data_IF_351121085985
#
_entry.id   IF_351121085985
#
_cell.length_a   1.000
_cell.length_b   1.000
_cell.length_c   1.000
_cell.angle_alpha   90.00
_cell.angle_beta   90.00
_cell.angle_gamma   90.00
#
_symmetry.space_group_name_H-M   'P 1'
#
loop_
_entity.id
_entity.type
_entity.pdbx_description
1 polymer ?
#
# COMPACT_ATOMS: atom_id res chain seq x y z
N UNK A 1 12.78 9.15 8.08
CA UNK A 1 11.45 10.70 7.72
C UNK A 1 10.64 9.87 6.66
N UNK A 2 9.47 9.98 6.48
CA UNK A 2 8.23 9.06 5.20
C UNK A 2 9.58 9.03 3.86
N UNK A 3 9.64 10.31 3.50
CA UNK A 3 10.37 10.29 2.32
C UNK A 3 11.60 9.79 1.84
N UNK A 4 12.46 9.71 2.97
CA UNK A 4 13.25 8.46 2.64
C UNK A 4 13.15 7.16 2.71
N UNK A 5 12.08 6.42 3.18
CA UNK A 5 11.41 5.13 3.49
C UNK A 5 10.98 4.92 2.02
N UNK A 6 9.94 5.77 1.63
CA UNK A 6 9.58 5.81 0.28
C UNK A 6 10.40 5.97 -1.14
N UNK A 7 11.72 6.75 -1.08
CA UNK A 7 12.62 6.45 -1.92
C UNK A 7 13.08 5.00 -1.97
N UNK A 8 13.52 4.72 -0.84
CA UNK A 8 13.95 3.52 -0.52
C UNK A 8 13.02 2.27 -1.19
N UNK A 9 11.61 1.87 -1.00
CA UNK A 9 10.76 0.86 -1.52
C UNK A 9 10.70 1.53 -2.86
N UNK A 10 10.83 2.45 -3.61
CA UNK A 10 10.53 2.71 -5.66
C UNK A 10 11.84 2.41 -5.86
N UNK A 11 13.12 2.59 -4.92
CA UNK A 11 14.63 1.89 -5.37
C UNK A 11 14.51 0.05 -5.55
N UNK A 12 13.67 -0.26 -4.84
CA UNK A 12 13.26 -1.88 -4.68
C UNK A 12 12.47 -2.39 -5.79
N UNK A 13 11.80 -1.48 -6.50
CA UNK A 13 10.79 -1.51 -7.50
C UNK A 13 9.35 -1.25 -7.25
N UNK A 14 9.14 -0.93 -5.87
CA UNK A 14 7.79 -0.95 -5.93
C UNK A 14 7.43 0.60 -6.15
N UNK A 15 7.05 0.60 -7.49
CA UNK A 15 7.44 2.24 -8.25
C UNK A 15 5.95 3.25 -8.60
N UNK A 16 4.51 2.08 -8.06
CA UNK A 16 3.46 2.68 -8.21
C UNK A 16 2.80 3.03 -7.01
N UNK A 17 1.77 3.51 -7.05
CA UNK A 17 1.38 4.40 -6.07
C UNK A 17 -0.05 3.74 -6.03
N UNK A 18 -0.63 3.01 -4.62
CA UNK A 18 -2.17 2.83 -4.71
C UNK A 18 -2.93 3.53 -3.77
N UNK A 19 -4.28 3.57 -3.61
CA UNK A 19 -5.11 4.03 -3.26
C UNK A 19 -5.74 3.24 -2.68
N UNK A 20 -7.16 3.51 -1.41
CA UNK A 20 -7.62 2.26 -1.32
C UNK A 20 -9.24 2.57 -1.66
N UNK A 21 -10.14 2.44 -2.57
CA UNK A 21 -11.24 3.13 -3.08
C UNK A 21 -12.33 2.13 -2.15
N UNK A 22 -12.06 1.04 -1.94
CA UNK A 22 -13.22 0.35 0.05
C UNK A 22 -12.33 -0.62 0.16
N UNK A 23 -13.39 -1.41 1.13
CA UNK A 23 -12.42 -2.46 2.06
C UNK A 23 -11.60 -3.47 1.02
N UNK A 24 -11.96 -3.75 0.22
CA UNK A 24 -11.61 -4.83 -0.77
C UNK A 24 -10.96 -4.42 -1.86
N UNK A 25 -11.22 -3.15 -2.63
CA UNK A 25 -10.20 -2.80 -3.33
C UNK A 25 -9.10 -1.51 -3.19
N UNK A 26 -8.38 -1.74 -4.11
CA UNK A 26 -7.16 -0.82 -4.41
C UNK A 26 -7.35 -0.51 -5.94
N UNK A 27 -7.34 0.83 -6.38
CA UNK A 27 -6.71 1.57 -7.60
C UNK A 27 -5.11 2.01 -7.37
N UNK A 28 -4.81 1.66 -8.58
CA UNK A 28 -3.67 2.53 -8.78
C UNK A 28 -3.72 3.68 -9.66
N UNK A 29 -2.99 4.51 -8.82
CA UNK A 29 -3.16 5.88 -9.35
C UNK A 29 -2.56 6.43 -10.21
N UNK A 30 -1.35 5.52 -11.42
CA UNK A 30 -0.42 5.99 -12.28
C UNK A 30 -1.45 5.24 -13.44
N UNK A 31 -2.15 4.08 -13.50
CA UNK A 31 -2.52 2.85 -14.38
C UNK A 31 -3.73 3.09 -14.31
N UNK A 32 -4.62 3.87 -13.14
CA UNK A 32 -5.84 4.01 -13.18
C UNK A 32 -7.25 2.47 -12.97
N UNK A 33 -5.47 1.53 -13.10
CA UNK A 33 -6.12 0.03 -12.90
C UNK A 33 -6.83 -0.54 -11.38
N UNK A 34 -8.00 -1.31 -11.43
CA UNK A 34 -8.64 -1.25 -9.78
C UNK A 34 -8.30 -3.16 -9.28
N UNK A 35 -7.70 -3.09 -8.60
CA UNK A 35 -7.70 -4.78 -8.33
C UNK A 35 -8.23 -4.75 -7.08
N UNK A 36 -9.05 -6.00 -6.79
CA UNK A 36 -9.75 -6.33 -6.31
C UNK A 36 -9.10 -7.57 -4.71
N UNK A 37 -9.99 -7.93 -3.85
CA UNK A 37 -8.79 -8.13 -2.79
C UNK A 37 -8.30 -10.02 -3.18
N UNK A 38 -8.91 -10.31 -3.87
CA UNK A 38 -7.85 -12.07 -4.66
C UNK A 38 -7.09 -11.65 -5.95
N UNK A 39 -6.69 -10.65 -6.45
CA UNK A 39 -6.06 -9.98 -7.31
C UNK A 39 -4.72 -9.20 -6.95
N UNK A 40 -4.47 -8.91 -5.47
CA UNK A 40 -3.63 -8.65 -5.18
C UNK A 40 -3.12 -8.71 -3.70
N UNK A 41 -1.97 -8.81 -3.27
CA UNK A 41 -1.23 -9.30 -2.17
C UNK A 41 -1.10 -7.61 -1.23
N UNK A 42 -1.36 -7.64 -0.14
CA UNK A 42 -1.22 -6.82 0.99
C UNK A 42 0.27 -7.15 1.92
N UNK A 43 1.09 -6.11 2.10
CA UNK A 43 1.92 -6.22 3.73
C UNK A 43 2.42 -4.89 4.25
N UNK A 44 2.18 -5.20 5.51
CA UNK A 44 2.62 -3.76 5.89
C UNK A 44 4.38 -4.22 5.90
N UNK A 45 5.01 -3.06 5.82
CA UNK A 45 6.65 -3.06 5.97
C UNK A 45 6.74 -1.61 6.75
N UNK A 46 5.56 -0.74 7.21
CA UNK A 46 6.11 0.27 7.77
C UNK A 46 5.30 0.74 8.87
N UNK A 47 5.60 1.71 10.11
CA UNK A 47 4.89 2.76 10.50
C UNK A 47 5.77 3.40 10.76
N UNK A 48 5.36 4.80 10.25
CA UNK A 48 6.06 6.07 10.24
C UNK A 48 4.95 7.10 11.26
N UNK A 49 5.94 7.85 12.25
CA UNK A 49 4.94 9.31 13.14
C UNK A 49 5.53 10.35 11.93
N UNK A 50 4.35 10.74 11.37
CA UNK A 50 4.26 11.75 10.65
C UNK A 50 3.68 13.16 11.64
N UNK A 51 5.10 13.73 11.77
CA UNK A 51 5.14 15.25 12.73
C UNK A 51 4.39 16.31 12.01
N UNK A 52 4.25 16.53 10.70
CA UNK A 52 3.29 17.33 10.10
C UNK A 52 1.56 17.15 10.23
N UNK A 53 1.42 15.54 10.27
CA UNK A 53 -0.29 15.91 10.65
C UNK A 53 -0.42 15.34 12.15
N UNK A 54 0.90 15.16 12.41
CA UNK A 54 0.44 14.59 14.10
C UNK A 54 0.17 13.70 14.15
N UNK A 55 0.07 12.64 13.08
CA UNK A 55 -0.26 11.23 13.25
C UNK A 55 0.39 10.20 12.72
N UNK A 56 0.12 8.98 13.01
CA UNK A 56 0.85 7.58 11.88
C UNK A 56 0.52 6.99 11.48
N UNK A 57 1.72 7.06 9.96
CA UNK A 57 1.25 6.99 8.73
C UNK A 57 1.79 4.88 8.46
N UNK A 58 0.76 4.30 8.14
CA UNK A 58 0.92 2.39 8.26
C UNK A 58 1.60 2.31 6.30
N UNK A 59 2.63 2.08 6.51
CA UNK A 59 3.39 1.89 5.08
C UNK A 59 2.98 0.30 4.36
N UNK A 60 2.39 0.55 3.51
CA UNK A 60 2.14 -0.97 2.59
C UNK A 60 2.53 -1.30 1.40
N UNK A 61 3.22 -2.69 1.23
CA UNK A 61 3.64 -3.02 -0.05
C UNK A 61 2.39 -3.43 -0.78
N UNK A 62 1.76 -3.59 -2.26
CA UNK A 62 0.96 -4.27 -2.77
C UNK A 62 1.57 -4.78 -3.83
N UNK A 63 1.22 -6.35 -4.44
CA UNK A 63 1.34 -6.53 -5.44
C UNK A 63 0.43 -7.17 -5.64
N UNK A 64 -0.20 -6.78 -7.22
CA UNK A 64 -0.95 -7.31 -8.11
C UNK A 64 -0.55 -8.33 -8.99
N UNK A 65 -1.74 -9.42 -9.21
CA UNK A 65 -1.29 -10.51 -10.29
C UNK A 65 -1.18 -10.29 -11.77
N UNK A 66 -1.43 -8.90 -12.49
CA UNK A 66 -1.01 -8.20 -13.30
C UNK A 66 0.34 -7.73 -13.18
N UNK A 67 0.93 -7.49 -12.02
CA UNK A 67 2.52 -7.61 -11.86
C UNK A 67 2.74 -6.05 -11.52
N UNK A 68 1.89 -5.18 -11.23
CA UNK A 68 2.22 -3.94 -10.62
C UNK A 68 2.59 -4.25 -8.69
N UNK A 69 3.39 -3.32 -8.75
CA UNK A 69 3.98 -3.15 -7.50
C UNK A 69 4.37 -2.14 -7.25
N UNK A 70 4.17 -1.58 -5.95
CA UNK A 70 3.50 -0.38 -5.21
C UNK A 70 3.41 -0.27 -3.76
N UNK A 71 3.17 0.99 -3.25
CA UNK A 71 2.88 1.28 -2.13
C UNK A 71 1.71 1.87 -1.47
N UNK A 72 0.77 1.50 -0.84
CA UNK A 72 -0.46 1.68 -0.09
C UNK A 72 -0.15 2.46 1.49
N UNK A 73 -0.23 3.75 1.64
CA UNK A 73 -0.11 4.48 2.97
C UNK A 73 -1.57 4.75 3.32
N UNK A 74 -1.59 4.24 4.57
CA UNK A 74 -3.24 4.59 5.21
C UNK A 74 -2.83 4.87 6.60
N UNK A 75 -3.63 5.68 7.43
CA UNK A 75 -3.79 6.12 9.08
C UNK A 75 -3.98 5.22 9.81
N UNK A 76 -4.11 3.53 8.74
CA UNK A 76 -4.58 2.68 9.57
C UNK A 76 -3.92 1.38 9.29
N UNK A 77 -3.52 -0.21 9.96
CA UNK A 77 -3.53 -0.69 9.00
C UNK A 77 -4.19 -1.82 8.36
N UNK A 78 -4.10 -1.79 7.67
CA UNK A 78 -4.53 -2.79 6.67
C UNK A 78 -3.94 -4.02 6.61
N UNK A 79 -4.89 -4.75 6.84
CA UNK A 79 -4.52 -6.66 6.86
C UNK A 79 -5.07 -7.41 5.84
N UNK A 80 -4.43 -8.58 5.42
CA UNK A 80 -5.56 -9.20 4.49
C UNK A 80 -6.49 -10.37 5.55
N UNK A 81 -7.68 -10.60 5.18
CA UNK A 81 -8.78 -10.37 5.81
C UNK A 81 -8.37 -11.97 5.64
N UNK A 82 -7.74 -12.91 7.00
CA UNK A 82 -8.06 -14.17 6.99
C UNK A 82 -9.04 -14.68 7.05
N UNK A 83 -9.37 -15.80 5.74
CA UNK A 83 -10.89 -16.40 5.55
C UNK A 83 -10.05 -18.13 6.98
N UNK A 84 -10.97 -17.56 8.19
CA UNK A 84 -10.98 -19.04 8.89
C UNK A 84 -11.95 -20.20 8.60
N UNK A 85 -11.53 -20.74 7.99
CA UNK A 85 -12.39 -22.38 6.90
C UNK A 85 -13.12 -22.85 8.39
#
# INVERSE_FOLDING_TARGET
>A
MLTSRLTQLHSEGYIYDFALKGKNTVMCLQSNAIADKTSFTVKLVDQIYDQLCNNYQYIHIIETDCGEKGILMLPEIYFEKIMLN
#
